data_IF_273885359721
#
_entry.id   IF_273885359721
#
_cell.length_a   1.000
_cell.length_b   1.000
_cell.length_c   1.000
_cell.angle_alpha   90.00
_cell.angle_beta   90.00
_cell.angle_gamma   90.00
#
_symmetry.space_group_name_H-M   'P 1'
#
loop_
_entity.id
_entity.type
_entity.pdbx_description
1 polymer ?
#
# COMPACT_ATOMS: atom_id res chain seq x y z
N UNK A 1 -12.11 -12.42 0.31
CA UNK A 1 -12.39 -10.97 -0.33
C UNK A 1 -12.75 -10.63 -1.36
N UNK A 2 -12.23 -11.34 -2.96
CA UNK A 2 -12.54 -10.83 -4.06
C UNK A 2 -13.95 -11.71 -4.54
N UNK A 3 -14.49 -12.92 -3.31
CA UNK A 3 -15.72 -13.13 -3.92
C UNK A 3 -17.20 -12.54 -4.01
N UNK A 4 -17.88 -13.03 -4.98
CA UNK A 4 -18.84 -12.25 -5.20
C UNK A 4 -20.35 -12.10 -4.82
N UNK A 5 -20.35 -13.30 -4.29
CA UNK A 5 -21.14 -13.50 -2.88
C UNK A 5 -21.07 -12.81 -1.93
N UNK A 6 -19.93 -12.41 -1.56
CA UNK A 6 -19.53 -11.85 -0.52
C UNK A 6 -19.34 -9.91 -0.15
N UNK A 7 -19.34 -9.79 -2.12
CA UNK A 7 -19.34 -8.69 -1.90
C UNK A 7 -20.68 -8.49 -2.01
N UNK A 8 -21.36 -8.65 -2.71
CA UNK A 8 -23.11 -9.05 -3.03
C UNK A 8 -23.43 -8.21 -1.54
N UNK A 9 -23.50 -9.50 -0.93
CA UNK A 9 -23.76 -9.09 1.11
C UNK A 9 -23.19 -7.88 1.28
N UNK A 10 -22.37 -7.63 0.96
CA UNK A 10 -21.79 -6.08 1.34
C UNK A 10 -22.21 -4.99 0.50
N UNK A 11 -22.50 -5.02 -0.34
CA UNK A 11 -23.59 -3.93 -0.95
C UNK A 11 -24.81 -3.96 -0.48
N UNK A 12 -25.48 -4.74 -0.67
CA UNK A 12 -26.79 -4.59 0.58
C UNK A 12 -26.30 -3.88 1.43
N UNK A 13 -25.63 -4.32 2.79
CA UNK A 13 -25.27 -3.48 4.24
C UNK A 13 -25.63 -2.46 3.65
N UNK A 14 -24.50 -1.92 2.32
CA UNK A 14 -24.86 -0.20 2.05
C UNK A 14 -25.82 0.31 2.10
N UNK A 15 -26.67 -0.74 0.51
CA UNK A 15 -27.66 0.14 0.27
C UNK A 15 -28.84 -0.05 1.74
N UNK A 16 -29.16 -0.09 2.34
CA UNK A 16 -29.55 -0.22 3.64
C UNK A 16 -29.22 0.62 4.58
N UNK A 17 -28.38 1.67 3.97
CA UNK A 17 -27.86 2.77 5.06
C UNK A 17 -26.92 2.42 6.56
N UNK A 18 -26.45 1.39 6.24
CA UNK A 18 -25.87 0.99 7.93
C UNK A 18 -24.27 1.24 7.33
N UNK A 19 -23.88 2.09 8.35
CA UNK A 19 -22.72 2.77 8.32
C UNK A 19 -21.66 1.69 9.28
N UNK A 20 -20.76 1.36 8.65
CA UNK A 20 -19.44 0.58 9.72
C UNK A 20 -18.74 1.59 10.54
N UNK A 21 -19.20 1.61 11.98
CA UNK A 21 -17.88 2.18 12.93
C UNK A 21 -16.69 1.63 13.12
N UNK A 22 -15.61 2.44 12.43
CA UNK A 22 -14.10 1.93 12.30
C UNK A 22 -13.88 3.37 13.31
N UNK A 23 -12.93 3.07 14.08
CA UNK A 23 -12.20 3.91 14.87
C UNK A 23 -11.21 3.72 14.40
N UNK A 24 -10.98 4.97 13.92
CA UNK A 24 -9.82 5.81 13.23
C UNK A 24 -8.63 6.35 14.24
N UNK A 25 -7.40 6.04 14.45
CA UNK A 25 -6.28 6.61 15.19
C UNK A 25 -6.53 8.06 14.71
N UNK A 26 -5.99 8.96 15.34
CA UNK A 26 -5.75 10.66 15.22
C UNK A 26 -4.33 10.50 13.82
N UNK A 27 -5.25 10.52 12.39
CA UNK A 27 -4.30 10.30 11.46
C UNK A 27 -3.18 11.24 11.50
N UNK A 28 -2.21 10.40 11.66
CA UNK A 28 -0.67 11.76 11.23
C UNK A 28 -0.71 11.65 9.96
N UNK A 29 -0.04 13.04 9.83
CA UNK A 29 -0.43 13.84 8.04
C UNK A 29 0.14 12.49 7.18
N UNK A 30 -0.47 12.37 6.24
CA UNK A 30 -0.03 11.45 4.97
C UNK A 30 1.60 11.72 4.67
N UNK A 31 2.36 10.66 4.72
CA UNK A 31 3.53 11.02 4.13
C UNK A 31 3.17 11.37 2.74
N UNK A 32 4.31 12.21 2.20
CA UNK A 32 4.62 13.01 0.74
C UNK A 32 6.17 11.97 0.04
N UNK A 33 6.08 11.19 0.56
CA UNK A 33 7.47 10.53 0.28
C UNK A 33 7.23 9.01 -0.48
N UNK A 34 6.42 9.38 -1.13
CA UNK A 34 5.81 8.24 -2.55
C UNK A 34 6.13 8.62 -3.66
N UNK A 35 6.59 8.26 -4.55
CA UNK A 35 6.75 8.62 -5.90
C UNK A 35 5.96 7.39 -7.39
N UNK A 36 5.69 7.80 -7.77
CA UNK A 36 5.02 6.83 -9.01
C UNK A 36 5.25 7.60 -10.29
N UNK A 37 5.29 6.06 -10.93
CA UNK A 37 5.84 6.48 -12.69
C UNK A 37 5.36 5.88 -13.21
N UNK A 38 4.91 6.15 -14.31
CA UNK A 38 4.56 5.02 -15.23
C UNK A 38 5.17 5.87 -16.98
N UNK A 39 5.67 4.66 -17.58
CA UNK A 39 5.99 4.79 -18.38
C UNK A 39 5.61 4.00 -19.88
N UNK A 40 5.46 4.17 -21.22
CA UNK A 40 5.31 3.55 -21.77
C UNK A 40 6.18 3.68 -23.07
N UNK A 41 6.89 2.80 -23.96
CA UNK A 41 7.90 2.76 -24.81
C UNK A 41 6.92 2.44 -26.26
N UNK A 42 7.84 3.02 -27.43
CA UNK A 42 7.29 2.71 -28.67
C UNK A 42 6.73 1.12 -29.33
N UNK A 43 7.55 0.40 -28.63
CA UNK A 43 7.64 -0.95 -28.75
C UNK A 43 6.42 -1.30 -28.15
N UNK A 44 5.42 -0.89 -27.20
CA UNK A 44 4.24 -1.18 -26.80
C UNK A 44 4.71 -1.54 -25.38
N UNK A 45 5.88 -1.42 -24.60
CA UNK A 45 6.41 -1.92 -23.30
C UNK A 45 5.50 -0.76 -22.75
N UNK A 46 4.87 -1.35 -21.64
CA UNK A 46 4.52 -0.47 -20.13
C UNK A 46 4.99 -1.02 -18.59
N UNK A 47 5.46 0.37 -17.91
CA UNK A 47 5.72 -0.05 -16.33
C UNK A 47 5.18 1.01 -15.74
N UNK A 48 4.62 0.12 -14.56
CA UNK A 48 3.95 1.10 -13.84
C UNK A 48 4.53 0.95 -12.50
N UNK A 49 4.97 1.82 -11.41
CA UNK A 49 6.17 1.62 -10.73
C UNK A 49 6.05 2.43 -9.65
N UNK A 50 5.43 2.10 -8.21
CA UNK A 50 5.69 2.80 -6.95
C UNK A 50 6.95 2.29 -6.26
N UNK A 51 7.63 3.69 -6.01
CA UNK A 51 8.43 3.75 -5.29
C UNK A 51 8.53 4.71 -3.35
N UNK A 52 8.77 4.24 -2.83
CA UNK A 52 8.11 5.12 -1.17
C UNK A 52 9.28 4.53 -0.46
N UNK A 53 9.70 5.20 0.32
CA UNK A 53 10.54 5.18 1.72
C UNK A 53 9.60 4.72 2.76
N UNK A 54 8.48 4.94 2.79
CA UNK A 54 6.69 4.80 3.77
C UNK A 54 7.31 5.97 4.39
N UNK A 55 7.75 5.82 6.12
CA UNK A 55 8.04 6.64 6.53
C UNK A 55 9.50 6.87 6.72
N UNK A 56 10.35 8.30 5.93
CA UNK A 56 11.11 8.32 6.31
C UNK A 56 12.15 8.16 7.20
N UNK A 57 12.67 7.26 7.34
CA UNK A 57 13.68 7.14 8.55
C UNK A 57 14.60 8.15 9.14
N UNK A 58 14.75 9.46 8.67
CA UNK A 58 14.93 10.63 8.89
C UNK A 58 17.15 10.13 8.97
N UNK A 59 17.56 8.83 8.60
CA UNK A 59 19.01 8.01 8.93
C UNK A 59 19.72 8.26 7.26
N UNK A 60 20.66 8.94 6.90
CA UNK A 60 21.43 8.92 6.00
C UNK A 60 22.88 8.47 6.29
N UNK A 61 23.81 7.31 5.74
CA UNK A 61 24.54 6.71 5.80
C UNK A 61 25.97 7.70 5.48
N UNK A 62 26.89 8.09 5.96
CA UNK A 62 28.02 8.94 5.49
C UNK A 62 28.36 8.58 4.07
N UNK A 63 28.54 9.32 3.19
CA UNK A 63 29.34 8.81 1.89
C UNK A 63 27.85 8.12 0.74
N UNK A 64 26.85 7.77 1.07
CA UNK A 64 26.07 7.25 0.38
C UNK A 64 25.23 7.90 -0.33
N UNK A 65 24.69 9.12 0.39
CA UNK A 65 23.70 10.00 -0.17
C UNK A 65 22.30 9.65 -0.67
N UNK A 66 21.86 9.02 -0.04
CA UNK A 66 20.59 8.34 0.27
C UNK A 66 20.05 7.72 1.71
N UNK A 67 18.73 8.29 1.93
CA UNK A 67 18.08 8.46 3.25
C UNK A 67 16.97 6.76 2.99
N UNK A 68 17.30 6.45 4.30
CA UNK A 68 17.15 4.64 4.14
C UNK A 68 15.21 4.57 4.80
N UNK A 69 14.64 3.84 4.50
CA UNK A 69 12.88 3.79 4.75
C UNK A 69 13.43 3.61 6.66
N UNK A 70 11.83 4.03 6.84
CA UNK A 70 11.49 3.60 8.07
C UNK A 70 10.29 3.00 7.91
N UNK A 71 9.95 1.63 7.06
CA UNK A 71 9.09 1.18 7.28
C UNK A 71 8.77 -0.15 8.04
N UNK A 72 9.60 -0.32 9.35
CA UNK A 72 9.58 -0.86 10.37
C UNK A 72 7.94 -0.10 11.54
N UNK A 73 7.95 0.76 10.73
CA UNK A 73 6.39 1.74 11.76
C UNK A 73 5.21 0.89 10.94
N UNK A 74 5.06 0.24 10.17
CA UNK A 74 4.05 -0.11 9.33
C UNK A 74 3.69 -1.31 10.33
N UNK A 75 4.30 -2.23 10.91
CA UNK A 75 3.75 -3.58 11.74
C UNK A 75 3.65 -3.36 12.81
N UNK A 76 2.30 -4.29 13.74
CA UNK A 76 1.95 -3.91 15.00
C UNK A 76 3.47 -4.50 15.71
N UNK A 77 3.19 -4.02 16.94
CA UNK A 77 4.78 -4.02 17.83
C UNK A 77 3.86 -5.31 18.82
N UNK A 78 2.82 -5.50 18.99
CA UNK A 78 2.43 -6.20 19.32
C UNK A 78 1.96 -7.69 19.02
N UNK A 79 2.96 -9.06 19.62
CA UNK A 79 3.53 -10.11 18.82
C UNK A 79 1.68 -10.98 18.93
N UNK A 80 1.84 -12.00 17.98
CA UNK A 80 0.85 -12.82 17.91
C UNK A 80 -0.43 -12.32 16.70
N UNK A 81 0.10 -11.25 15.89
CA UNK A 81 -1.14 -10.73 15.06
C UNK A 81 -0.57 -11.42 13.84
N UNK A 82 -1.43 -10.94 12.84
CA UNK A 82 -1.28 -11.01 11.31
C UNK A 82 0.19 -9.61 10.68
N UNK A 83 -0.10 -8.79 11.66
CA UNK A 83 0.88 -7.41 11.35
C UNK A 83 1.84 -7.10 11.77
N UNK A 84 1.93 -8.26 13.31
CA UNK A 84 3.11 -8.26 13.99
C UNK A 84 4.46 -8.72 13.02
N UNK A 85 6.11 -7.81 13.84
CA UNK A 85 6.74 -7.91 13.70
C UNK A 85 7.82 -9.44 13.88
N UNK A 86 8.18 -9.55 13.11
CA UNK A 86 9.00 -11.02 13.18
C UNK A 86 10.07 -10.56 11.56
N UNK A 87 11.52 -11.83 12.56
CA UNK A 87 12.82 -11.71 11.64
C UNK A 87 12.63 -12.05 10.04
N UNK A 88 13.02 -11.26 9.19
CA UNK A 88 12.66 -11.70 7.97
C UNK A 88 11.18 -11.69 7.17
N UNK A 89 9.97 -11.13 7.75
CA UNK A 89 8.74 -11.51 7.54
C UNK A 89 8.68 -9.75 6.61
N UNK A 90 7.94 -10.16 5.53
CA UNK A 90 8.07 -8.90 4.71
C UNK A 90 6.51 -7.64 5.46
N UNK A 91 6.39 -6.41 5.08
CA UNK A 91 6.01 -5.38 5.62
C UNK A 91 4.66 -5.61 5.02
N UNK A 92 3.66 -5.10 5.34
CA UNK A 92 1.98 -4.62 4.53
C UNK A 92 2.90 -3.49 3.80
N UNK A 93 2.25 -3.57 2.56
CA UNK A 93 2.06 -1.83 2.10
C UNK A 93 0.76 -1.33 1.29
N UNK A 94 0.65 -0.14 1.53
CA UNK A 94 -0.38 0.57 0.96
C UNK A 94 -0.49 1.14 -0.75
N UNK A 95 0.87 0.34 -1.13
CA UNK A 95 1.32 1.19 -2.44
C UNK A 95 0.26 -0.24 -4.09
N UNK A 96 -0.20 0.44 -4.70
CA UNK A 96 -0.97 -0.22 -5.52
C UNK A 96 -0.70 0.26 -7.14
N UNK A 97 0.81 -0.13 -7.77
CA UNK A 97 0.50 -0.04 -9.06
C UNK A 97 -0.41 -0.56 -9.94
N UNK A 98 -0.99 -0.07 -10.93
CA UNK A 98 -1.88 -0.89 -11.26
C UNK A 98 -2.05 -0.78 -12.72
N UNK A 99 -2.00 -1.84 -13.80
CA UNK A 99 -2.70 -1.46 -15.17
C UNK A 99 -3.81 -2.36 -15.66
N UNK A 100 -4.60 -1.66 -16.65
CA UNK A 100 -5.82 -1.94 -16.60
C UNK A 100 -5.72 -2.20 -18.15
N UNK A 101 -6.06 -3.55 -18.48
CA UNK A 101 -6.19 -4.11 -19.42
C UNK A 101 -8.12 -4.03 -20.32
N UNK A 102 -8.07 -4.27 -21.53
CA UNK A 102 -9.30 -4.75 -22.28
C UNK A 102 -9.17 -6.18 -22.46
N UNK A 103 -10.29 -6.89 -23.50
CA UNK A 103 -10.36 -8.16 -23.34
C UNK A 103 -9.37 -7.94 -24.77
N UNK A 104 -8.85 -7.46 -25.57
CA UNK A 104 -7.43 -7.66 -26.19
C UNK A 104 -6.55 -7.65 -25.84
N UNK A 105 -5.95 -6.69 -24.39
CA UNK A 105 -4.95 -7.22 -24.17
C UNK A 105 -4.80 -5.22 -23.38
N UNK A 106 -3.09 -4.72 -24.19
CA UNK A 106 -2.96 -3.33 -23.55
C UNK A 106 -3.53 -2.49 -24.66
#
# INVERSE_FOLDING_TARGET
LIDKEYADGLAEIIARGEQAHVERLEAAAESRDTTHICVVDEHGNAVSLTHSLGMPSGVVSEGLGFMYNGCMSVFDPRPGRAGSIAPGKSRFTAMSPTMLFDDDGL
#
